data_IF_599179726222
#
_entry.id   IF_599179726222
#
_cell.length_a   1.000
_cell.length_b   1.000
_cell.length_c   1.000
_cell.angle_alpha   90.00
_cell.angle_beta   90.00
_cell.angle_gamma   90.00
#
_symmetry.space_group_name_H-M   'P 1'
#
loop_
_entity.id
_entity.type
_entity.pdbx_description
1 polymer ?
#
# COMPACT_ATOMS: atom_id res chain seq x y z
N UNK A 1 -3.41 37.71 10.22
CA UNK A 1 -4.68 36.73 9.29
C UNK A 1 -4.43 35.62 8.28
N UNK A 2 -3.79 36.08 7.45
CA UNK A 2 -3.23 34.92 6.55
C UNK A 2 -2.80 33.59 7.43
N UNK A 3 -1.61 33.24 8.49
CA UNK A 3 -1.82 32.29 8.88
C UNK A 3 -2.49 31.53 9.79
N UNK A 4 -3.77 32.39 10.20
CA UNK A 4 -4.56 31.77 10.57
C UNK A 4 -5.43 31.43 10.18
N UNK A 5 -5.79 31.69 8.52
CA UNK A 5 -6.26 31.15 7.36
C UNK A 5 -5.41 30.05 7.33
N UNK A 6 -4.38 29.31 6.66
CA UNK A 6 -3.76 28.64 6.38
C UNK A 6 -3.38 27.33 7.37
N UNK A 7 -3.54 27.66 8.64
CA UNK A 7 -3.51 27.14 9.55
C UNK A 7 -5.22 26.19 9.69
N UNK A 8 -5.90 27.08 9.01
CA UNK A 8 -7.38 26.26 9.27
C UNK A 8 -7.60 25.71 8.22
N UNK A 9 -7.50 25.83 6.99
CA UNK A 9 -7.34 25.45 5.50
C UNK A 9 -6.31 23.88 5.68
N UNK A 10 -5.18 23.85 6.27
CA UNK A 10 -4.62 22.33 6.86
C UNK A 10 -5.18 21.31 7.40
N UNK A 11 -5.75 22.06 8.52
CA UNK A 11 -6.94 21.52 9.40
C UNK A 11 -7.75 20.60 8.73
N UNK A 12 -8.70 21.33 8.05
CA UNK A 12 -9.79 20.98 7.16
C UNK A 12 -8.99 20.04 6.03
N UNK A 13 -8.25 20.25 5.32
CA UNK A 13 -7.52 19.18 4.54
C UNK A 13 -7.51 17.79 5.37
N UNK A 14 -6.82 17.98 6.52
CA UNK A 14 -6.08 16.84 7.30
C UNK A 14 -7.42 16.02 7.77
N UNK A 15 -8.61 16.89 8.36
CA UNK A 15 -9.82 16.17 8.92
C UNK A 15 -10.80 15.05 8.03
N UNK A 16 -10.74 15.92 6.40
CA UNK A 16 -11.05 15.34 5.48
C UNK A 16 -10.46 13.62 4.52
N UNK A 17 -9.25 13.78 5.23
CA UNK A 17 -8.24 12.89 4.85
C UNK A 17 -9.01 11.54 5.72
N UNK A 18 -8.30 12.02 7.16
CA UNK A 18 -9.32 10.84 8.01
C UNK A 18 -10.27 10.59 7.88
N UNK A 19 -11.68 11.67 7.43
CA UNK A 19 -12.45 10.65 7.31
C UNK A 19 -12.88 9.99 6.20
N UNK A 20 -12.31 10.47 5.04
CA UNK A 20 -11.99 9.56 3.56
C UNK A 20 -11.69 8.08 4.14
N UNK A 21 -10.30 8.02 5.03
CA UNK A 21 -9.63 7.17 5.29
C UNK A 21 -10.85 6.16 6.85
N UNK A 22 -11.41 6.75 7.48
CA UNK A 22 -12.51 6.23 8.41
C UNK A 22 -13.17 5.31 7.06
N UNK A 23 -14.20 5.94 6.11
CA UNK A 23 -15.02 5.26 5.34
C UNK A 23 -14.39 4.34 4.47
N UNK A 24 -13.19 4.47 4.15
CA UNK A 24 -12.36 3.13 3.72
C UNK A 24 -12.45 2.08 4.53
N UNK A 25 -11.54 2.09 5.64
CA UNK A 25 -11.48 0.98 6.23
C UNK A 25 -12.88 0.25 6.89
N UNK A 26 -14.03 1.13 7.25
CA UNK A 26 -15.11 0.49 7.85
C UNK A 26 -15.06 -0.46 6.40
N UNK A 27 -15.33 0.21 5.48
CA UNK A 27 -15.72 -0.86 4.24
C UNK A 27 -15.23 -1.73 4.15
N UNK A 28 -13.94 -1.94 4.16
CA UNK A 28 -12.72 -3.28 3.80
C UNK A 28 -13.09 -3.84 5.33
N UNK A 29 -13.63 -3.79 6.32
CA UNK A 29 -13.73 -4.64 7.37
C UNK A 29 -14.95 -4.63 7.27
N UNK A 30 -15.85 -4.67 6.94
CA UNK A 30 -17.35 -5.19 6.67
C UNK A 30 -17.42 -6.29 5.48
N UNK A 31 -16.50 -5.79 4.50
CA UNK A 31 -16.55 -6.32 3.28
C UNK A 31 -15.89 -7.39 3.01
N UNK A 32 -14.58 -7.81 3.58
CA UNK A 32 -13.50 -8.59 3.79
C UNK A 32 -13.49 -9.53 5.58
N UNK A 33 -12.67 -10.88 5.60
CA UNK A 33 -12.52 -11.67 6.49
C UNK A 33 -11.05 -11.27 7.07
N UNK A 34 -10.38 -11.28 5.97
CA UNK A 34 -8.86 -11.00 5.59
C UNK A 34 -8.89 -10.02 4.91
N UNK A 35 -7.79 -9.08 6.10
CA UNK A 35 -6.97 -8.49 4.80
C UNK A 35 -5.67 -8.35 5.39
N UNK A 36 -4.81 -8.38 3.92
CA UNK A 36 -3.36 -8.40 4.08
C UNK A 36 -2.93 -6.64 3.40
N UNK A 37 -2.21 -6.67 4.19
CA UNK A 37 -1.25 -5.29 3.83
C UNK A 37 0.20 -5.21 3.93
N UNK A 38 0.96 -4.45 3.25
CA UNK A 38 2.44 -4.19 3.67
C UNK A 38 3.11 -3.56 4.43
N UNK A 39 4.31 -3.64 5.11
CA UNK A 39 4.78 -3.31 6.57
C UNK A 39 5.72 -2.29 5.65
N UNK A 40 5.14 -1.19 4.97
CA UNK A 40 5.81 -0.30 4.66
C UNK A 40 6.62 1.00 5.47
N UNK A 41 7.75 1.04 6.02
CA UNK A 41 8.89 1.40 6.79
C UNK A 41 8.52 2.69 6.24
N UNK A 42 7.97 3.76 7.15
CA UNK A 42 7.50 5.22 7.14
C UNK A 42 9.54 5.74 6.83
N UNK A 43 10.03 4.61 7.83
CA UNK A 43 11.58 5.50 8.01
C UNK A 43 12.23 5.83 6.53
N UNK A 44 12.07 5.11 5.58
CA UNK A 44 12.33 4.87 4.16
C UNK A 44 11.85 5.39 3.68
N UNK A 45 10.34 5.69 3.73
CA UNK A 45 9.88 6.99 2.36
C UNK A 45 10.58 8.58 3.07
N UNK A 46 11.08 9.14 4.50
CA UNK A 46 11.02 10.04 4.95
C UNK A 46 12.10 10.38 4.24
N UNK A 47 13.45 9.67 3.57
CA UNK A 47 14.31 10.23 2.94
C UNK A 47 14.53 10.73 1.58
N UNK A 48 12.91 10.92 1.64
CA UNK A 48 12.76 11.71 -0.03
C UNK A 48 11.82 13.03 0.74
N UNK A 49 12.56 13.94 1.01
CA UNK A 49 12.06 15.35 1.47
C UNK A 49 11.10 16.10 0.87
N UNK A 50 10.43 15.03 -0.20
CA UNK A 50 9.10 16.15 -0.52
C UNK A 50 7.94 15.94 0.39
N UNK A 51 6.92 17.12 0.44
CA UNK A 51 6.34 17.53 0.86
C UNK A 51 4.85 16.58 1.07
N UNK A 52 4.81 16.04 -0.30
CA UNK A 52 3.66 14.94 -0.79
C UNK A 52 4.13 13.33 -0.13
N UNK A 53 5.37 12.63 0.15
CA UNK A 53 5.83 11.81 0.68
C UNK A 53 5.60 11.65 1.86
N UNK A 54 6.06 12.61 2.78
CA UNK A 54 5.33 12.99 4.04
C UNK A 54 3.89 12.88 4.57
N UNK A 55 3.17 13.49 3.82
CA UNK A 55 1.85 13.12 3.40
C UNK A 55 1.15 11.67 3.36
N UNK A 56 1.97 11.24 2.30
CA UNK A 56 1.40 9.89 1.82
C UNK A 56 1.79 8.93 3.06
N UNK A 57 2.78 9.03 3.74
CA UNK A 57 3.32 7.89 5.22
C UNK A 57 2.58 8.73 6.25
N UNK A 58 2.28 9.73 6.52
CA UNK A 58 1.17 9.84 7.21
C UNK A 58 -0.51 9.05 6.97
N UNK A 59 -0.98 9.13 6.26
CA UNK A 59 -1.77 8.74 5.85
C UNK A 59 -1.50 7.09 5.87
N UNK A 60 -0.67 6.12 5.07
CA UNK A 60 -0.23 4.74 5.32
C UNK A 60 -0.50 4.56 6.72
N UNK A 61 0.20 4.85 7.84
CA UNK A 61 0.17 4.91 9.39
C UNK A 61 -1.19 4.88 9.83
N UNK A 62 -2.21 5.82 9.21
CA UNK A 62 -3.31 5.92 9.93
C UNK A 62 -4.55 5.11 9.25
N UNK A 63 -4.20 4.60 7.90
CA UNK A 63 -4.86 3.56 7.58
C UNK A 63 -4.48 2.10 8.07
N UNK A 64 -3.33 1.96 8.13
CA UNK A 64 -2.98 0.75 9.20
C UNK A 64 -3.33 0.53 10.85
N UNK A 65 -3.25 1.57 11.56
CA UNK A 65 -3.64 1.77 12.92
C UNK A 65 -5.30 1.47 13.10
N UNK A 66 -6.10 2.60 11.66
CA UNK A 66 -7.78 1.84 11.58
C UNK A 66 -7.89 0.72 11.32
N UNK A 67 -7.10 -0.18 10.73
CA UNK A 67 -7.71 -1.69 10.02
C UNK A 67 -6.91 -2.28 11.78
N UNK A 68 -6.00 -1.89 12.08
CA UNK A 68 -5.88 -2.60 13.18
C UNK A 68 -6.68 -2.71 14.38
N UNK A 69 -7.63 -1.66 14.97
CA UNK A 69 -8.45 -1.82 16.01
C UNK A 69 -9.97 -1.92 15.29
N UNK A 70 -10.33 -1.24 13.81
CA UNK A 70 -11.12 -2.31 13.04
C UNK A 70 -11.54 -3.49 13.01
N UNK A 71 -10.50 -4.33 12.68
CA UNK A 71 -10.09 -5.45 12.48
C UNK A 71 -10.80 -6.24 13.81
N UNK A 72 -9.92 -5.98 14.98
CA UNK A 72 -10.46 -6.68 16.79
C UNK A 72 -11.54 -6.47 16.64
N UNK A 73 -12.29 -5.16 16.56
CA UNK A 73 -13.97 -4.72 16.57
C UNK A 73 -15.00 -5.57 15.74
N UNK A 74 -14.25 -5.92 14.48
CA UNK A 74 -15.54 -6.43 14.03
C UNK A 74 -15.05 -8.42 13.68
N UNK A 75 -13.61 -8.56 14.72
CA UNK A 75 -13.65 -9.64 14.36
C UNK A 75 -13.21 -10.19 13.32
N UNK A 76 -12.30 -9.34 12.51
CA UNK A 76 -11.60 -9.83 11.06
C UNK A 76 -10.53 -10.16 11.35
N UNK A 77 -9.49 -10.61 10.52
CA UNK A 77 -8.10 -10.80 10.60
C UNK A 77 -7.64 -9.31 9.47
N UNK A 78 -6.42 -9.15 10.22
CA UNK A 78 -5.07 -8.37 9.84
C UNK A 78 -3.66 -9.11 9.25
N UNK A 79 -3.21 -8.95 8.29
CA UNK A 79 -2.10 -9.59 8.38
C UNK A 79 -0.82 -8.70 7.58
N UNK A 80 0.07 -8.14 8.61
CA UNK A 80 1.02 -7.30 7.87
C UNK A 80 1.93 -8.39 7.16
N UNK A 81 2.85 -7.98 6.32
CA UNK A 81 3.89 -8.35 5.56
C UNK A 81 5.56 -8.03 5.07
N UNK A 82 6.02 -8.27 4.54
CA UNK A 82 7.35 -7.54 4.33
C UNK A 82 7.11 -7.32 3.15
N UNK A 83 6.91 -6.01 2.71
CA UNK A 83 6.98 -5.44 1.16
C UNK A 83 7.97 -5.92 0.19
N UNK A 84 8.76 -6.96 0.49
CA UNK A 84 10.39 -7.04 -0.77
C UNK A 84 9.75 -8.05 -1.44
N UNK A 85 9.91 -7.77 -2.44
CA UNK A 85 9.82 -8.04 -4.41
C UNK A 85 8.01 -8.19 -4.80
N UNK A 86 7.49 -8.19 -3.84
CA UNK A 86 5.99 -8.27 -4.51
C UNK A 86 5.55 -7.46 -5.78
N UNK A 87 6.05 -6.52 -5.65
CA UNK A 87 5.69 -5.80 -7.47
C UNK A 87 6.33 -6.58 -8.48
N UNK A 88 7.73 -7.12 -7.87
CA UNK A 88 8.61 -7.36 -9.70
C UNK A 88 8.36 -9.25 -9.43
N UNK A 89 7.89 -9.86 -8.81
CA UNK A 89 6.96 -11.31 -8.94
C UNK A 89 5.97 -11.35 -9.78
N UNK A 90 6.21 -12.13 -10.85
CA UNK A 90 4.74 -12.73 -11.54
C UNK A 90 3.78 -13.38 -10.33
N UNK A 91 2.58 -12.94 -10.47
CA UNK A 91 2.01 -13.63 -9.65
C UNK A 91 1.23 -15.38 -10.07
N UNK A 92 1.37 -15.34 -11.33
CA UNK A 92 0.64 -16.27 -12.39
C UNK A 92 2.35 -17.16 -12.20
N UNK A 93 3.35 -17.25 -12.61
CA UNK A 93 4.26 -18.08 -12.62
C UNK A 93 5.23 -18.05 -11.20
N UNK A 94 5.35 -16.84 -11.07
CA UNK A 94 6.05 -16.82 -9.37
C UNK A 94 7.25 -16.71 -9.59
N UNK A 95 8.36 -16.37 -11.26
CA UNK A 95 9.30 -15.80 -11.15
C UNK A 95 9.69 -14.66 -11.14
N UNK A 96 10.57 -14.34 -10.70
CA UNK A 96 11.08 -12.71 -10.35
C UNK A 96 10.93 -12.14 -11.79
N UNK A 97 10.93 -11.46 -12.26
CA UNK A 97 11.47 -10.33 -13.39
C UNK A 97 12.59 -9.55 -13.06
N UNK A 98 14.09 -9.71 -13.78
CA UNK A 98 15.07 -9.32 -13.38
C UNK A 98 15.03 -8.22 -14.59
N UNK A 99 14.51 -8.12 -15.16
CA UNK A 99 14.63 -6.86 -15.88
C UNK A 99 14.43 -5.54 -15.34
N UNK A 100 13.91 -5.95 -14.47
CA UNK A 100 13.57 -4.67 -13.28
C UNK A 100 14.81 -4.06 -12.46
N UNK A 101 15.42 -4.90 -12.19
CA UNK A 101 16.61 -4.56 -11.40
C UNK A 101 17.62 -3.68 -11.97
N UNK A 102 17.76 -3.59 -13.19
CA UNK A 102 18.80 -2.14 -14.08
C UNK A 102 17.85 -1.27 -14.02
N UNK A 103 16.53 -1.43 -14.01
CA UNK A 103 15.85 0.11 -14.01
C UNK A 103 15.70 1.28 -12.27
N UNK A 104 15.76 2.28 -12.51
CA UNK A 104 15.75 3.36 -11.71
C UNK A 104 14.18 3.19 -11.06
N UNK A 105 14.10 3.72 -9.65
CA UNK A 105 12.87 3.59 -9.07
C UNK A 105 11.95 4.54 -10.00
N UNK A 106 12.32 5.85 -10.71
CA UNK A 106 11.15 6.62 -10.97
C UNK A 106 11.24 5.51 -12.39
N UNK A 107 11.56 5.09 -13.22
CA UNK A 107 11.37 4.27 -14.50
C UNK A 107 10.41 3.15 -13.92
N UNK A 108 10.89 2.38 -12.79
CA UNK A 108 10.08 1.23 -12.46
C UNK A 108 8.65 1.76 -11.90
N UNK A 109 8.84 3.37 -11.30
CA UNK A 109 7.43 3.41 -11.09
C UNK A 109 6.45 4.61 -12.25
N UNK A 110 7.07 4.94 -12.93
CA UNK A 110 6.36 5.43 -14.70
C UNK A 110 5.89 3.67 -15.47
N UNK A 111 6.85 2.46 -15.29
CA UNK A 111 5.88 1.23 -15.19
C UNK A 111 4.71 0.72 -14.91
N UNK A 112 3.74 1.16 -15.79
CA UNK A 112 2.10 0.82 -15.28
C UNK A 112 1.63 -0.77 -15.42
N UNK A 113 2.31 -1.38 -16.22
CA UNK A 113 1.67 -2.60 -17.00
C UNK A 113 3.33 -3.35 -17.94
N UNK A 114 3.26 -4.39 -17.54
CA UNK A 114 4.40 -5.38 -18.15
C UNK A 114 3.90 -7.08 -18.46
N UNK A 115 4.79 -7.33 -19.38
CA UNK A 115 4.74 -8.64 -19.59
C UNK A 115 5.75 -9.55 -19.50
N UNK A 116 5.17 -10.66 -18.24
CA UNK A 116 6.47 -11.80 -17.99
C UNK A 116 7.36 -11.89 -19.41
N UNK A 117 8.68 -12.29 -19.07
CA UNK A 117 9.37 -12.70 -19.91
C UNK A 117 9.43 -14.49 -19.38
N UNK A 118 8.91 -15.37 -18.81
CA UNK A 118 8.82 -16.14 -18.40
C UNK A 118 7.34 -16.87 -19.10
N UNK A 119 6.25 -16.41 -18.52
CA UNK A 119 5.13 -17.21 -19.02
C UNK A 119 4.51 -16.38 -20.02
N UNK A 120 4.67 -15.28 -20.21
CA UNK A 120 3.94 -14.14 -21.00
C UNK A 120 2.88 -13.86 -20.81
N UNK A 121 2.35 -13.84 -19.76
CA UNK A 121 1.50 -13.19 -18.67
C UNK A 121 1.33 -11.49 -19.03
N UNK A 122 0.50 -10.81 -19.38
CA UNK A 122 0.23 -9.43 -19.39
C UNK A 122 0.09 -8.99 -17.84
N UNK A 123 0.36 -7.95 -17.44
CA UNK A 123 0.37 -7.79 -15.56
C UNK A 123 0.04 -6.29 -15.81
N UNK A 124 -0.70 -5.96 -14.64
CA UNK A 124 -0.77 -4.60 -14.27
C UNK A 124 -0.17 -4.76 -13.18
N UNK A 125 0.79 -3.45 -12.71
CA UNK A 125 1.93 -3.66 -11.93
C UNK A 125 1.25 -3.79 -10.43
N UNK A 126 0.20 -2.93 -10.26
CA UNK A 126 -0.38 -2.68 -9.06
C UNK A 126 -1.23 -4.01 -8.74
N UNK A 127 -1.99 -4.65 -9.22
CA UNK A 127 -3.11 -5.39 -9.58
C UNK A 127 -2.32 -7.10 -9.30
N UNK A 128 -0.97 -6.75 -9.79
CA UNK A 128 0.13 -8.36 -9.28
C UNK A 128 0.72 -8.32 -8.30
N UNK A 129 0.91 -7.11 -7.77
CA UNK A 129 1.42 -6.31 -6.41
C UNK A 129 0.55 -6.95 -5.63
N UNK A 130 -0.96 -6.89 -5.46
CA UNK A 130 -1.96 -6.72 -4.36
C UNK A 130 -1.68 -8.48 -4.18
N UNK A 131 -1.92 -9.32 -5.52
CA UNK A 131 -2.06 -10.50 -5.77
C UNK A 131 -0.88 -11.46 -4.81
N UNK A 132 -0.21 -10.97 -4.89
CA UNK A 132 1.44 -11.39 -4.46
C UNK A 132 1.40 -11.12 -2.96
N UNK A 133 1.11 -9.98 -2.72
CA UNK A 133 0.89 -9.43 -1.11
C UNK A 133 -0.08 -10.64 -0.65
N UNK A 134 -1.49 -10.63 -0.87
CA UNK A 134 -2.55 -11.77 -0.43
C UNK A 134 -2.14 -12.80 -0.51
N UNK A 135 -1.57 -13.88 -1.79
CA UNK A 135 -0.73 -15.16 -1.39
C UNK A 135 0.21 -14.99 -0.05
N UNK A 136 1.36 -13.72 -0.39
CA UNK A 136 2.22 -13.96 0.69
C UNK A 136 1.46 -14.08 2.08
N UNK A 137 0.35 -13.40 1.88
CA UNK A 137 -0.16 -13.18 3.69
C UNK A 137 -0.90 -14.41 4.15
N UNK A 138 -1.66 -14.95 2.95
CA UNK A 138 -2.16 -16.55 3.60
C UNK A 138 -1.53 -17.50 3.71
N UNK A 139 0.31 -17.85 3.06
CA UNK A 139 0.86 -18.23 3.40
C UNK A 139 1.05 -18.60 5.47
N UNK A 140 1.22 -17.53 5.58
CA UNK A 140 1.53 -17.26 6.93
C UNK A 140 0.41 -18.28 7.86
N UNK A 141 -0.64 -18.07 7.17
CA UNK A 141 -1.87 -18.95 8.18
C UNK A 141 -2.14 -20.38 7.62
N UNK A 142 -0.98 -20.75 7.26
CA UNK A 142 -0.41 -22.19 7.35
C UNK A 142 0.61 -22.59 7.79
#
# INVERSE_FOLDING_TARGET
>A
QAVRTVAKLKRHIAERRRDNLHKLTTRLVKDYDTIVVENLSVKNMMKNHHLSASIANASWGTLISQLKYKCAWYGKRLIIIDPKNTSRICHECKQKNHEFDSLSQSEWLAAREWDCPNCHAHLDRDVNAAKNILAKGLETLS
#
